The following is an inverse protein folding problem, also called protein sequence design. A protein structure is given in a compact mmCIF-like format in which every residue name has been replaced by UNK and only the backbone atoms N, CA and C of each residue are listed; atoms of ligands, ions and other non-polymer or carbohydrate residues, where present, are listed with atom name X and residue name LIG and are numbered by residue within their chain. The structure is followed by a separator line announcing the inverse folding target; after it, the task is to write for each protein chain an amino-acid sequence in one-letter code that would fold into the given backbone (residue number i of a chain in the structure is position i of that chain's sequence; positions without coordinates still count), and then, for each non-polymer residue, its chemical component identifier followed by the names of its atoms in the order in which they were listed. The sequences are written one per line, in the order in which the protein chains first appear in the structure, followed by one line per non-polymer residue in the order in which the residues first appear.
data_IF_026366351875
#
_entry.id   IF_026366351875
#
_cell.length_a   1.000
_cell.length_b   1.000
_cell.length_c   1.000
_cell.angle_alpha   90.00
_cell.angle_beta   90.00
_cell.angle_gamma   90.00
#
_symmetry.space_group_name_H-M   'P 1'
#
loop_
_entity.id
_entity.type
_entity.pdbx_description
1 polymer ?
#
# COMPACT_ATOMS: atom_id res chain seq x y z
N UNK A 1 -3.67 -8.16 -0.74
CA UNK A 1 -4.44 -7.98 -1.39
C UNK A 1 -4.12 -6.52 -2.62
N UNK A 2 -4.78 -6.78 -3.91
CA UNK A 2 -4.08 -6.17 -4.65
C UNK A 2 -4.98 -6.18 -5.69
N UNK A 3 -5.97 -3.86 -5.71
CA UNK A 3 -6.79 -3.90 -6.39
C UNK A 3 -6.70 -2.37 -7.03
N UNK A 4 -7.36 -2.78 -8.27
CA UNK A 4 -7.16 -1.37 -9.35
C UNK A 4 -8.20 -0.99 -9.61
N UNK A 5 -8.99 0.23 -10.18
CA UNK A 5 -10.05 0.93 -10.87
C UNK A 5 -10.19 0.39 -12.11
N UNK A 6 -8.71 0.04 -12.78
CA UNK A 6 -8.80 -0.35 -14.31
C UNK A 6 -7.33 0.01 -14.57
N UNK A 7 -7.18 -0.41 -16.00
CA UNK A 7 -5.74 0.29 -16.64
C UNK A 7 -6.72 1.34 -17.64
N UNK A 8 -7.84 1.35 -17.96
CA UNK A 8 -8.23 1.95 -18.54
C UNK A 8 -8.54 4.08 -18.48
N UNK A 9 -8.06 3.93 -17.09
CA UNK A 9 -8.06 5.01 -16.41
C UNK A 9 -7.63 5.82 -17.25
N UNK A 10 -6.34 5.75 -17.93
CA UNK A 10 -4.78 6.27 -18.38
C UNK A 10 -5.48 6.94 -19.77
N UNK A 11 -6.15 5.83 -20.43
CA UNK A 11 -6.68 5.46 -21.81
C UNK A 11 -7.68 6.88 -21.73
N UNK A 12 -8.39 7.23 -20.87
CA UNK A 12 -9.76 7.85 -20.70
C UNK A 12 -9.34 9.26 -20.09
N UNK A 13 -8.52 9.60 -19.54
CA UNK A 13 -7.61 10.57 -18.89
C UNK A 13 -7.00 11.13 -20.26
N UNK A 14 -5.86 10.24 -20.53
CA UNK A 14 -5.54 10.98 -22.05
C UNK A 14 -6.11 11.37 -23.50
N UNK A 15 -7.24 10.73 -23.48
CA UNK A 15 -8.40 11.20 -24.35
C UNK A 15 -8.46 12.70 -23.81
N UNK A 16 -9.62 12.87 -23.05
CA UNK A 16 -9.97 14.25 -22.05
C UNK A 16 -8.98 15.10 -22.50
N UNK A 17 -7.54 15.10 -22.30
CA UNK A 17 -6.24 16.03 -22.26
C UNK A 17 -6.65 16.09 -23.88
N UNK A 18 -6.35 14.94 -24.61
CA UNK A 18 -5.90 15.40 -26.15
C UNK A 18 -7.13 16.07 -26.38
N UNK A 19 -8.46 16.52 -26.14
CA UNK A 19 -9.50 17.28 -26.54
C UNK A 19 -9.62 18.84 -25.34
N UNK A 20 -8.51 19.27 -24.58
CA UNK A 20 -8.06 20.13 -24.17
C UNK A 20 -9.01 20.63 -22.61
N UNK A 21 -9.51 19.15 -22.34
CA UNK A 21 -10.86 19.18 -21.39
C UNK A 21 -9.98 18.33 -19.70
N UNK A 22 -9.33 19.55 -19.57
CA UNK A 22 -8.77 19.02 -17.91
C UNK A 22 -9.54 19.01 -16.99
N UNK A 23 -10.73 19.29 -16.62
CA UNK A 23 -11.77 19.04 -16.28
C UNK A 23 -12.18 17.41 -16.36
N UNK A 24 -12.28 17.07 -17.32
CA UNK A 24 -13.16 15.53 -17.40
C UNK A 24 -11.76 14.72 -17.18
N UNK A 25 -10.67 15.00 -17.74
CA UNK A 25 -9.55 14.31 -17.06
C UNK A 25 -9.44 14.26 -15.61
N UNK A 26 -9.05 15.26 -15.02
CA UNK A 26 -9.46 14.92 -13.68
C UNK A 26 -10.27 14.32 -12.92
N UNK A 27 -11.42 14.92 -13.56
CA UNK A 27 -12.86 14.18 -12.63
C UNK A 27 -12.56 12.27 -12.92
N UNK A 28 -12.15 12.22 -14.12
CA UNK A 28 -12.22 10.15 -14.26
C UNK A 28 -10.95 9.90 -13.54
N UNK A 29 -9.85 11.03 -13.08
CA UNK A 29 -9.15 10.13 -12.27
C UNK A 29 -9.04 10.21 -10.66
N UNK A 30 -9.95 11.13 -10.57
CA UNK A 30 -10.46 11.36 -8.88
C UNK A 30 -12.12 9.84 -8.89
N UNK A 31 -12.44 10.05 -10.03
CA UNK A 31 -13.47 8.74 -9.75
C UNK A 31 -12.82 7.21 -10.34
N UNK A 32 -11.59 7.28 -10.53
CA UNK A 32 -11.22 5.72 -10.25
C UNK A 32 -10.42 5.74 -8.93
N UNK A 33 -9.97 6.94 -8.47
CA UNK A 33 -9.43 6.66 -7.39
C UNK A 33 -10.42 6.60 -5.71
N UNK A 34 -11.59 6.71 -5.88
CA UNK A 34 -12.45 6.62 -5.78
C UNK A 34 -13.10 4.98 -5.73
N UNK A 35 -13.30 4.39 -6.36
CA UNK A 35 -13.38 3.11 -6.81
C UNK A 35 -11.98 2.01 -6.20
N UNK A 36 -11.00 2.42 -6.85
CA UNK A 36 -10.10 1.89 -6.36
C UNK A 36 -10.37 1.29 -4.44
N UNK A 37 -10.45 2.91 -3.80
CA UNK A 37 -10.83 2.47 -2.52
C UNK A 37 -11.68 1.64 -2.19
N UNK A 38 -12.79 1.85 -2.57
CA UNK A 38 -14.18 1.31 -2.56
C UNK A 38 -13.72 -0.61 -2.47
N UNK A 39 -13.41 -0.13 -3.74
CA UNK A 39 -12.99 -2.18 -3.98
C UNK A 39 -12.24 -2.59 -3.17
N UNK A 40 -11.29 -2.19 -2.44
CA UNK A 40 -10.21 -2.38 -1.17
C UNK A 40 -11.20 -2.55 -0.64
N UNK A 41 -12.01 -1.48 0.02
CA UNK A 41 -13.74 -1.76 1.43
C UNK A 41 -14.13 -2.96 0.90
N UNK A 42 -14.57 -3.31 -0.11
CA UNK A 42 -15.24 -4.40 -0.46
C UNK A 42 -14.99 -5.70 -0.62
N UNK A 43 -13.53 -5.87 -1.17
CA UNK A 43 -12.37 -6.73 -0.68
C UNK A 43 -11.80 -7.17 0.48
N UNK A 44 -11.74 -6.06 1.62
CA UNK A 44 -11.80 -6.46 2.71
C UNK A 44 -13.03 -7.18 3.45
N UNK A 45 -14.00 -6.24 3.01
CA UNK A 45 -15.82 -6.87 3.71
C UNK A 45 -15.40 -8.27 3.22
N UNK A 46 -15.59 -9.07 1.90
CA UNK A 46 -15.24 -9.89 1.37
C UNK A 46 -14.59 -11.32 2.34
N UNK A 47 -13.43 -10.75 2.70
CA UNK A 47 -12.59 -11.44 3.08
C UNK A 47 -12.66 -11.50 4.63
N UNK A 48 -13.65 -10.49 5.63
CA UNK A 48 -13.84 -11.06 7.02
C UNK A 48 -15.25 -11.62 6.80
N UNK A 49 -16.13 -11.79 5.66
CA UNK A 49 -17.44 -12.55 5.64
C UNK A 49 -17.10 -13.88 5.33
N UNK A 50 -16.48 -13.84 3.95
CA UNK A 50 -16.32 -14.74 3.09
C UNK A 50 -14.82 -15.76 3.36
N UNK A 51 -14.25 -14.80 2.72
CA UNK A 51 -12.87 -16.13 2.37
C UNK A 51 -12.06 -16.24 3.70
N UNK A 52 -11.72 -15.43 4.66
CA UNK A 52 -11.42 -15.63 6.13
C UNK A 52 -12.60 -15.95 6.94
N UNK A 53 -13.89 -15.59 7.52
CA UNK A 53 -14.86 -15.85 6.97
C UNK A 53 -15.04 -15.36 9.11
N UNK A 54 -14.01 -14.75 9.43
CA UNK A 54 -14.14 -14.66 11.21
C UNK A 54 -15.09 -13.68 11.60
N UNK A 55 -16.11 -13.03 10.30
CA UNK A 55 -16.94 -12.00 11.13
C UNK A 55 -17.96 -12.37 9.91
N UNK A 56 -18.49 -13.85 9.60
CA UNK A 56 -19.66 -13.66 8.64
C UNK A 56 -20.94 -13.36 9.12
N UNK A 57 -21.61 -12.81 10.42
CA UNK A 57 -22.84 -12.53 10.34
C UNK A 57 -22.45 -10.61 10.54
N UNK A 58 -21.73 -9.80 10.13
CA UNK A 58 -21.15 -8.80 10.05
C UNK A 58 -22.28 -7.94 8.65
N UNK A 59 -23.13 -7.16 9.79
CA UNK A 59 -24.51 -6.38 8.87
C UNK A 59 -23.81 -5.00 8.81
N UNK A 60 -22.24 -4.19 8.45
CA UNK A 60 -22.50 -2.65 8.77
C UNK A 60 -22.95 -2.61 7.12
N UNK A 61 -23.55 -0.85 7.19
CA UNK A 61 -23.67 -0.34 6.07
C UNK A 61 -22.47 0.04 5.61
N UNK A 62 -22.23 0.57 4.44
CA UNK A 62 -21.74 1.69 3.58
C UNK A 62 -20.68 2.48 4.32
N UNK A 63 -21.53 3.22 4.91
CA UNK A 63 -21.31 4.70 5.74
C UNK A 63 -20.56 4.11 7.38
N UNK A 64 -21.31 3.07 7.69
CA UNK A 64 -20.50 2.97 9.31
C UNK A 64 -19.16 1.93 9.17
N UNK A 65 -18.87 1.67 7.30
CA UNK A 65 -17.61 1.01 7.46
C UNK A 65 -16.36 1.90 7.24
N UNK A 66 -16.88 3.26 7.29
CA UNK A 66 -15.72 4.49 7.04
C UNK A 66 -15.20 4.65 8.66
N UNK A 67 -15.70 4.64 9.40
CA UNK A 67 -15.58 4.52 11.35
C UNK A 67 -14.35 3.42 11.31
N UNK A 68 -14.59 2.19 10.84
CA UNK A 68 -13.54 1.21 10.83
C UNK A 68 -14.15 0.44 12.08
N UNK A 69 -15.71 0.04 12.19
CA UNK A 69 -15.99 -0.32 13.66
C UNK A 69 -16.03 -1.88 13.31
N UNK A 70 -15.46 -2.60 12.20
CA UNK A 70 -15.36 -4.20 12.22
C UNK A 70 -13.50 -4.70 12.92
N UNK A 71 -13.88 -5.77 13.19
CA UNK A 71 -12.42 -6.52 13.67
C UNK A 71 -11.07 -6.52 12.42
N UNK A 72 -10.26 -6.31 12.84
CA UNK A 72 -8.89 -6.71 12.22
C UNK A 72 -8.48 -5.29 11.13
N UNK A 73 -7.60 -5.15 10.23
CA UNK A 73 -7.10 -4.28 9.63
C UNK A 73 -6.38 -4.71 8.64
N UNK A 74 -6.60 -3.64 7.29
CA UNK A 74 -5.74 -3.98 6.10
C UNK A 74 -4.42 -3.07 6.06
N UNK A 75 -3.65 -3.23 6.55
CA UNK A 75 -2.43 -2.08 6.46
C UNK A 75 -1.25 -2.42 5.15
N UNK A 76 -1.31 -1.06 4.37
CA UNK A 76 -0.96 -1.03 3.19
C UNK A 76 0.77 -0.81 2.92
N UNK A 77 1.83 -1.54 2.38
CA UNK A 77 3.09 -0.48 2.40
C UNK A 77 3.53 1.00 1.96
N UNK A 78 4.19 1.89 2.65
CA UNK A 78 4.32 2.88 2.47
C UNK A 78 3.40 3.74 3.64
N UNK A 79 2.08 3.22 4.18
CA UNK A 79 1.60 3.84 5.57
C UNK A 79 2.47 3.96 6.44
N UNK A 80 2.34 4.74 7.94
CA UNK A 80 3.08 5.14 9.20
C UNK A 80 3.24 3.33 9.37
N UNK A 81 2.16 2.52 9.61
CA UNK A 81 2.21 0.90 10.24
C UNK A 81 3.39 0.32 9.38
N UNK A 82 3.60 0.21 8.11
CA UNK A 82 4.01 -0.52 7.58
C UNK A 82 5.09 0.65 6.13
N UNK A 83 5.84 1.55 6.80
CA UNK A 83 6.83 2.14 5.83
C UNK A 83 7.51 2.16 4.59
N UNK A 84 7.98 0.51 5.02
CA UNK A 84 8.90 0.13 3.87
C UNK A 84 8.23 -0.05 2.33
N UNK A 85 8.17 0.77 1.75
CA UNK A 85 7.53 0.51 0.49
C UNK A 85 8.12 -0.84 -0.39
N UNK A 86 8.99 -1.09 -0.05
CA UNK A 86 9.51 -2.32 -0.73
C UNK A 86 8.82 -4.02 -0.82
N UNK A 87 8.06 -3.71 0.25
CA UNK A 87 7.09 -5.11 0.81
C UNK A 87 6.37 -5.33 -0.40
N UNK A 88 6.06 -4.34 -0.96
CA UNK A 88 4.85 -4.63 -2.27
C UNK A 88 5.18 -5.55 -3.29
N UNK A 89 6.69 -5.42 -3.89
CA UNK A 89 7.42 -6.57 -4.10
C UNK A 89 6.91 -8.22 -3.63
N UNK A 90 6.97 -8.12 -2.16
CA UNK A 90 6.52 -9.50 -1.30
C UNK A 90 5.33 -9.61 -1.91
N UNK A 91 4.09 -8.75 -2.00
CA UNK A 91 2.91 -9.05 -2.17
C UNK A 91 3.06 -9.22 -3.52
N UNK A 92 3.37 -8.53 -4.78
CA UNK A 92 2.97 -8.64 -6.02
C UNK A 92 3.67 -10.12 -6.32
N UNK A 93 4.30 -10.52 -5.72
CA UNK A 93 5.15 -11.75 -6.23
C UNK A 93 3.99 -12.93 -5.41
N UNK A 94 3.52 -12.65 -4.56
CA UNK A 94 2.68 -13.64 -3.28
C UNK A 94 1.53 -14.12 -4.54
N UNK A 95 0.61 -12.93 -5.03
CA UNK A 95 -0.65 -12.60 -5.85
C UNK A 95 -0.28 -12.92 -7.10
N UNK A 96 0.85 -13.05 -7.70
CA UNK A 96 1.20 -12.68 -9.18
C UNK A 96 0.25 -11.72 -9.97
N UNK A 97 0.53 -10.27 -9.30
CA UNK A 97 -0.04 -9.05 -9.15
C UNK A 97 -0.46 -8.38 -10.59
N UNK A 98 0.89 -8.44 -11.52
CA UNK A 98 0.52 -8.33 -12.94
C UNK A 98 -0.38 -8.92 -13.44
N UNK A 99 -0.09 -9.95 -13.62
CA UNK A 99 -1.35 -10.88 -14.50
C UNK A 99 -2.84 -10.78 -13.81
N UNK A 100 -2.25 -11.25 -12.44
CA UNK A 100 -4.23 -11.35 -11.78
C UNK A 100 -5.10 -9.91 -11.35
N UNK A 101 -4.16 -8.68 -11.30
CA UNK A 101 -4.68 -7.57 -11.32
C UNK A 101 -4.72 -6.31 -12.64
N UNK A 102 -3.67 -7.00 -13.28
CA UNK A 102 -3.06 -6.12 -14.47
C UNK A 102 -2.44 -4.89 -13.79
N UNK A 103 -1.94 -4.69 -12.42
CA UNK A 103 -1.09 -3.69 -11.96
C UNK A 103 0.33 -3.65 -11.64
N UNK A 104 1.26 -3.10 -11.77
CA UNK A 104 2.74 -3.32 -11.99
C UNK A 104 3.30 -2.56 -11.16
N UNK A 105 4.51 -2.83 -10.60
CA UNK A 105 5.37 -1.74 -10.17
C UNK A 105 6.44 -0.99 -10.82
N UNK A 106 6.40 0.18 -10.36
CA UNK A 106 7.20 1.46 -10.87
C UNK A 106 8.90 1.11 -9.71
N UNK A 107 9.98 1.06 -10.57
CA UNK A 107 11.45 0.74 -10.18
C UNK A 107 11.44 2.32 -8.32
N UNK A 108 10.69 2.39 -8.18
CA UNK A 108 10.31 3.00 -7.26
C UNK A 108 9.36 2.81 -5.96
N UNK A 109 8.52 1.41 -6.21
CA UNK A 109 7.42 0.51 -6.14
C UNK A 109 5.97 1.52 -5.70
N UNK A 110 5.98 2.59 -6.83
CA UNK A 110 4.44 2.89 -7.17
C UNK A 110 3.89 1.86 -7.99
N UNK A 111 2.77 1.99 -7.77
CA UNK A 111 1.50 0.83 -8.52
C UNK A 111 1.39 1.62 -9.84
N UNK A 112 1.05 0.85 -11.05
CA UNK A 112 0.50 1.61 -12.22
C UNK A 112 -0.75 0.58 -12.72
N UNK A 113 -1.72 0.89 -12.65
CA UNK A 113 -2.12 2.28 -12.63
C UNK A 113 -2.56 3.04 -11.56
N UNK A 114 -1.95 4.26 -11.48
CA UNK A 114 -1.84 5.45 -10.08
C UNK A 114 -3.60 5.02 -9.06
N UNK A 115 -4.36 4.69 -9.51
CA UNK A 115 -5.82 4.58 -9.18
C UNK A 115 -5.86 2.88 -8.56
N UNK A 116 -4.93 2.54 -7.79
CA UNK A 116 -4.23 1.03 -7.05
C UNK A 116 -4.08 1.30 -5.54
N UNK A 117 -4.48 -0.18 -4.72
CA UNK A 117 -4.21 -0.17 -3.59
C UNK A 117 -3.86 -1.50 -3.07
N UNK A 118 -3.05 -2.21 -2.57
CA UNK A 118 -2.25 -3.08 -2.08
C UNK A 118 -1.65 -3.19 -0.33
N UNK A 119 -2.27 -4.16 -0.19
CA UNK A 119 -2.05 -4.49 1.44
C UNK A 119 -1.92 -5.66 1.87
N UNK A 120 -2.54 -6.25 3.02
CA UNK A 120 -2.22 -7.19 4.07
C UNK A 120 -3.61 -7.09 4.61
N UNK A 121 -3.78 -8.41 5.79
CA UNK A 121 -4.97 -8.50 5.56
C UNK A 121 -4.73 -8.89 7.60
N UNK A 122 -5.03 -8.15 8.87
CA UNK A 122 -4.65 -9.10 9.80
C UNK A 122 -6.39 -9.16 10.30
N UNK A 123 -6.30 -10.06 10.89
CA UNK A 123 -7.73 -10.82 11.81
C UNK A 123 -7.66 -11.12 13.00
N UNK A 124 -6.40 -10.23 14.01
CA UNK A 124 -6.23 -10.51 15.31
C UNK A 124 -7.23 -9.18 16.12
N UNK A 125 -8.40 -9.25 16.39
CA UNK A 125 -8.77 -8.38 17.43
C UNK A 125 -8.69 -7.17 18.07
N UNK A 126 -7.25 -7.22 18.75
CA UNK A 126 -6.50 -6.19 18.98
C UNK A 126 -5.45 -5.63 17.76
N UNK A 127 -5.38 -6.19 16.77
CA UNK A 127 -4.70 -5.23 15.84
C UNK A 127 -5.46 -3.53 15.48
N UNK A 128 -4.31 -2.95 15.25
CA UNK A 128 -4.74 -1.50 14.79
C UNK A 128 -3.93 -1.14 13.95
N UNK A 129 -4.03 0.32 13.63
CA UNK A 129 -2.84 1.12 13.02
C UNK A 129 -2.26 1.96 13.94
N UNK A 130 -0.52 1.65 13.99
CA UNK A 130 0.19 2.56 15.07
C UNK A 130 1.46 3.07 13.66
N UNK A 131 1.75 4.24 14.05
CA UNK A 131 3.18 4.73 13.11
C UNK A 131 4.53 3.93 14.09
N UNK A 132 5.61 3.17 12.73
CA UNK A 132 6.34 2.49 13.34
C UNK A 132 7.42 3.67 13.92
N UNK A 133 7.08 5.42 13.88
CA UNK A 133 7.90 6.25 14.09
C UNK A 133 9.07 5.84 13.81
N UNK A 134 10.57 6.97 14.55
CA UNK A 134 11.93 6.99 14.21
C UNK A 134 12.28 5.74 15.04
N UNK A 135 12.91 4.75 13.95
CA UNK A 135 14.18 3.67 14.09
C UNK A 135 15.57 3.81 14.23
N UNK A 136 16.18 3.48 14.93
CA UNK A 136 17.52 3.20 15.38
C UNK A 136 18.00 2.49 14.26
N UNK A 137 19.55 2.52 14.41
CA UNK A 137 20.52 2.09 13.50
C UNK A 137 20.81 0.87 13.55
N UNK A 138 20.76 -0.19 14.72
CA UNK A 138 20.42 -1.25 15.14
C UNK A 138 19.47 -1.97 14.50
N UNK A 139 18.29 -1.63 14.63
CA UNK A 139 17.33 -2.35 13.45
C UNK A 139 17.15 -1.98 12.49
N UNK A 140 17.62 -1.10 11.87
CA UNK A 140 18.07 -0.78 10.23
C UNK A 140 19.00 -2.03 9.45
N UNK A 141 20.42 -2.21 10.61
CA UNK A 141 21.24 -2.95 10.38
C UNK A 141 20.50 -4.73 10.33
N UNK A 142 19.64 -4.54 11.76
CA UNK A 142 19.02 -6.42 11.30
C UNK A 142 17.61 -6.08 10.21
N UNK A 143 17.20 -5.14 10.14
CA UNK A 143 16.45 -5.62 8.89
C UNK A 143 17.36 -5.37 7.59
N UNK A 144 18.45 -5.23 7.14
CA UNK A 144 18.97 -5.18 5.92
C UNK A 144 19.59 -6.40 6.14
N UNK A 145 19.77 -7.41 7.23
CA UNK A 145 19.90 -8.44 7.21
C UNK A 145 18.95 -9.75 6.64
N UNK A 146 17.75 -9.24 7.42
CA UNK A 146 16.62 -10.07 7.13
C UNK A 146 16.28 -9.90 5.90
N UNK A 147 16.41 -8.78 5.11
CA UNK A 147 15.65 -8.57 3.93
C UNK A 147 16.72 -9.13 2.47
N UNK A 148 18.13 -9.09 3.04
CA UNK A 148 19.32 -9.57 2.14
C UNK A 148 19.75 -8.36 1.48
N UNK A 149 19.45 -6.71 1.81
CA UNK A 149 19.62 -6.41 1.01
C UNK A 149 20.73 -5.11 2.09
N UNK A 150 21.58 -4.57 0.91
CA UNK A 150 22.60 -3.98 1.62
C UNK A 150 22.52 -2.38 2.11
N UNK A 151 22.75 -2.67 3.20
CA UNK A 151 22.51 -1.08 4.58
C UNK A 151 22.15 0.05 3.71
N UNK A 152 22.96 0.71 2.98
CA UNK A 152 22.69 1.80 2.11
C UNK A 152 21.62 1.89 1.74
N UNK A 153 20.99 0.70 0.69
CA UNK A 153 19.66 0.78 0.09
C UNK A 153 18.55 0.48 1.22
N UNK A 154 18.82 0.10 2.23
CA UNK A 154 17.65 0.31 3.27
C UNK A 154 17.42 1.33 3.91
N UNK A 155 18.62 1.95 4.27
CA UNK A 155 18.52 3.58 4.60
C UNK A 155 17.80 4.43 4.22
N UNK A 156 17.91 4.16 2.15
CA UNK A 156 17.30 4.62 1.00
C UNK A 156 15.71 5.31 1.41
N UNK A 157 15.25 3.31 1.88
CA UNK A 157 14.01 2.76 1.54
C UNK A 157 13.25 3.85 2.98
N UNK A 158 13.89 3.78 3.96
CA UNK A 158 13.34 4.19 5.69
C UNK A 158 13.79 5.32 5.63
N UNK A 159 14.39 6.15 4.60
CA UNK A 159 14.91 7.47 5.14
C UNK A 159 14.04 8.29 5.80
N UNK A 160 12.49 8.39 5.89
CA UNK A 160 11.78 9.52 6.30
C UNK A 160 11.33 9.09 7.83
N UNK A 161 11.99 7.69 8.68
CA UNK A 161 11.41 7.18 9.57
C UNK A 161 13.26 7.43 10.18
N UNK A 162 14.16 7.17 9.94
CA UNK A 162 15.28 7.24 10.42
C UNK A 162 16.29 8.18 11.26
N UNK A 163 16.37 7.83 12.75
CA UNK A 163 17.05 8.34 13.84
C UNK A 163 18.09 9.28 13.48
N UNK A 164 18.89 8.26 12.70
CA UNK A 164 19.74 9.04 12.51
C UNK A 164 20.33 9.67 11.24
N UNK A 165 21.25 10.06 11.24
CA UNK A 165 21.93 10.48 9.60
C UNK A 165 23.09 9.25 9.36
N UNK A 166 22.71 8.68 7.90
CA UNK A 166 23.69 7.62 7.78
C UNK A 166 25.05 8.08 7.23
N UNK A 167 25.56 9.40 6.56
CA UNK A 167 26.64 9.75 6.52
C UNK A 167 27.78 10.18 7.46
N UNK A 168 27.71 10.28 8.84
CA UNK A 168 28.36 10.44 9.90
C UNK A 168 29.03 8.89 10.59
N UNK A 169 28.11 7.91 10.10
CA UNK A 169 28.52 6.48 10.34
C UNK A 169 29.81 5.56 9.40
N UNK A 170 29.60 6.41 7.99
CA UNK A 170 30.65 6.43 7.26
C UNK A 170 31.66 6.31 7.42
N UNK A 171 31.83 7.70 7.95
CA UNK A 171 33.13 8.87 8.19
C UNK A 171 33.79 8.07 9.80
N UNK A 172 32.72 7.28 10.39
CA UNK A 172 33.38 7.03 11.92
C UNK A 172 33.82 5.39 11.76
N UNK A 173 33.46 4.66 10.73
CA UNK A 173 34.32 3.35 10.60
C UNK A 173 35.48 2.93 9.48
N UNK A 174 35.95 4.47 9.16
CA UNK A 174 36.88 4.46 8.48
C UNK A 174 38.11 4.57 9.78
#
# INVERSE_FOLDING_TARGET
FIVTAGIEEVAIAERFERANDDYSSIMVKALADRFAEAFAERMHEKVRKEFWGYASDEALAPDELIGEPYRGIRPAPGYPAQPDHTEKATLFRLLDGERNAGVSLTESYAMWPGSSVSGIYLAHPESYYFGVAKVERDQVEDYARRKAMPLAEVERWLGPILNYVPAHYAEAAE
#
